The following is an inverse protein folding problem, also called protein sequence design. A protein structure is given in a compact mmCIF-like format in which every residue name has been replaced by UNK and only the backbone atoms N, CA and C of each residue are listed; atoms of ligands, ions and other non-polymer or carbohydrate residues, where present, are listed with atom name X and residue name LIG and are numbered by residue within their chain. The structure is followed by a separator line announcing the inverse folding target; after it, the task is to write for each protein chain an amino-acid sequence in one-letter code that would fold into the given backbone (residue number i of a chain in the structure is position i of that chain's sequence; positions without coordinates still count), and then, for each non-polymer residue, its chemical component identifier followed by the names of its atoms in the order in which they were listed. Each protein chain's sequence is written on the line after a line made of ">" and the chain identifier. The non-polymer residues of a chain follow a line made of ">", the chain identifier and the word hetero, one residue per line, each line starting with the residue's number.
data_IF_104704807073
#
_entry.id   IF_104704807073
#
_cell.length_a   1.000
_cell.length_b   1.000
_cell.length_c   1.000
_cell.angle_alpha   90.00
_cell.angle_beta   90.00
_cell.angle_gamma   90.00
#
_symmetry.space_group_name_H-M   'P 1'
#
loop_
_entity.id
_entity.type
_entity.pdbx_description
1 polymer ?
#
# COMPACT_ATOMS: atom_id res chain seq x y z
N UNK A 1 6.32 20.50 -1.67
CA UNK A 1 6.01 19.16 -1.98
C UNK A 1 4.55 19.39 -1.11
N UNK A 2 4.87 19.59 0.11
CA UNK A 2 3.30 19.91 1.18
C UNK A 2 2.50 20.38 0.74
N UNK A 3 2.48 21.92 -0.28
CA UNK A 3 1.59 22.55 -1.37
C UNK A 3 1.04 22.16 -1.95
N UNK A 4 1.50 20.83 -2.29
CA UNK A 4 1.14 19.85 -3.56
C UNK A 4 0.08 18.57 -3.18
N UNK A 5 0.10 18.53 -1.95
CA UNK A 5 -1.00 17.51 -0.97
C UNK A 5 -2.30 18.14 -1.24
N UNK A 6 -3.39 17.33 -2.36
CA UNK A 6 -4.62 18.28 -2.13
C UNK A 6 -5.03 17.71 -0.76
N UNK A 7 -6.15 18.70 -0.08
CA UNK A 7 -6.94 18.18 1.06
C UNK A 7 -7.83 17.57 1.21
N UNK A 8 -7.80 16.48 2.32
CA UNK A 8 -8.30 15.32 2.60
C UNK A 8 -7.03 13.84 2.28
N UNK A 9 -5.80 14.36 1.47
CA UNK A 9 -4.82 13.26 1.84
C UNK A 9 -3.79 13.16 2.68
N UNK A 10 -3.50 12.22 3.71
CA UNK A 10 -2.15 11.90 4.23
C UNK A 10 -1.50 11.10 3.35
N UNK A 11 0.00 11.46 3.51
CA UNK A 11 1.14 11.27 3.47
C UNK A 11 2.16 10.70 3.97
N UNK A 12 2.37 9.36 4.31
CA UNK A 12 3.54 8.76 5.46
C UNK A 12 4.57 8.01 4.22
N UNK A 13 5.77 8.16 4.73
CA UNK A 13 7.04 7.57 4.09
C UNK A 13 7.40 6.74 5.55
N UNK A 14 8.44 5.11 4.73
CA UNK A 14 9.64 4.84 5.68
C UNK A 14 10.31 3.85 5.01
N UNK A 15 11.29 3.68 5.66
CA UNK A 15 12.82 2.98 4.68
C UNK A 15 12.24 2.12 4.27
N UNK A 16 11.28 0.63 4.47
CA UNK A 16 11.02 -0.14 4.23
C UNK A 16 10.02 -1.06 4.11
N UNK A 17 9.81 -1.13 2.79
CA UNK A 17 7.88 -1.85 2.30
C UNK A 17 8.30 -3.01 1.61
N UNK A 18 7.72 -3.81 1.81
CA UNK A 18 7.60 -5.31 1.01
C UNK A 18 6.84 -5.38 -0.29
N UNK A 19 7.49 -4.58 -1.32
CA UNK A 19 6.49 -4.41 -2.30
C UNK A 19 5.83 -3.15 -2.45
N UNK A 20 4.60 -3.09 -3.27
CA UNK A 20 3.33 -2.04 -3.06
C UNK A 20 1.97 -2.48 -3.42
N UNK A 21 1.27 -1.88 -3.06
CA UNK A 21 -0.16 -2.08 -3.46
C UNK A 21 -1.29 -1.14 -3.10
N UNK A 22 -2.62 -1.74 -3.27
CA UNK A 22 -3.52 -0.67 -3.40
C UNK A 22 -4.83 -1.24 -3.01
N UNK A 23 -5.93 -0.89 -1.99
CA UNK A 23 -7.02 -1.14 -1.79
C UNK A 23 -8.03 -0.19 -2.05
N UNK A 24 -9.24 -0.68 -2.45
CA UNK A 24 -10.35 0.22 -3.24
C UNK A 24 -11.55 -0.32 -2.43
N UNK A 25 -12.35 0.70 -1.65
CA UNK A 25 -13.90 0.35 -0.80
C UNK A 25 -13.86 -1.22 -1.06
N UNK A 26 -12.87 -1.58 0.05
CA UNK A 26 -12.90 -2.54 1.03
C UNK A 26 -13.34 -4.08 0.05
N UNK A 27 -12.98 -4.10 -1.57
CA UNK A 27 -12.97 -4.73 -2.18
C UNK A 27 -12.19 -5.11 -3.31
N UNK A 28 -11.56 -4.20 -3.70
CA UNK A 28 -10.58 -4.43 -4.57
C UNK A 28 -9.34 -4.51 -3.60
N UNK A 29 -8.24 -5.52 -4.52
CA UNK A 29 -6.78 -5.16 -3.84
C UNK A 29 -6.25 -5.82 -5.39
N UNK A 30 -5.07 -4.83 -5.40
CA UNK A 30 -3.51 -5.22 -5.93
C UNK A 30 -2.83 -5.48 -5.13
N UNK A 31 -1.86 -6.20 -5.03
CA UNK A 31 -0.59 -6.19 -4.15
C UNK A 31 -0.11 -6.82 -5.16
N UNK A 32 1.52 -5.77 -5.38
CA UNK A 32 2.63 -5.78 -6.27
C UNK A 32 3.91 -6.42 -5.24
N UNK A 33 4.09 -7.66 -5.24
CA UNK A 33 5.27 -8.07 -4.56
C UNK A 33 6.70 -8.12 -5.32
N UNK A 34 7.80 -7.57 -5.11
CA UNK A 34 9.26 -7.17 -5.41
C UNK A 34 10.08 -8.20 -4.93
N UNK A 35 10.41 -9.24 -6.26
CA UNK A 35 10.98 -11.22 -5.20
C UNK A 35 12.00 -10.85 -6.20
N UNK A 36 13.56 -11.19 -5.37
CA UNK A 36 14.97 -11.47 -6.37
C UNK A 36 15.37 -10.37 -6.50
N UNK A 37 17.13 -10.60 -7.33
CA UNK A 37 17.15 -9.30 -7.82
C UNK A 37 17.36 -9.14 -9.28
N UNK A 38 16.28 -9.57 -10.04
CA UNK A 38 15.35 -8.83 -11.02
C UNK A 38 14.49 -8.16 -10.65
N UNK A 39 14.12 -7.09 -11.77
CA UNK A 39 13.04 -6.34 -11.71
C UNK A 39 11.83 -6.55 -12.28
N UNK A 40 11.65 -8.26 -11.43
CA UNK A 40 10.07 -8.65 -11.90
C UNK A 40 9.17 -8.86 -10.57
N UNK A 41 8.09 -7.94 -11.19
CA UNK A 41 6.88 -7.41 -10.09
C UNK A 41 5.99 -8.72 -10.01
N UNK A 42 5.69 -9.68 -8.87
CA UNK A 42 4.45 -10.50 -8.95
C UNK A 42 3.17 -9.46 -8.79
N UNK A 43 2.21 -9.35 -9.59
CA UNK A 43 0.82 -8.85 -8.95
C UNK A 43 -0.12 -9.76 -9.17
N UNK A 44 -1.02 -9.40 -8.11
CA UNK A 44 -1.89 -10.30 -7.42
C UNK A 44 -3.35 -9.58 -7.57
N UNK A 45 -4.32 -9.57 -7.85
CA UNK A 45 -5.67 -8.44 -8.20
C UNK A 45 -6.50 -9.85 -7.81
N UNK A 46 -7.26 -9.05 -6.65
CA UNK A 46 -8.33 -9.70 -6.11
C UNK A 46 -10.04 -8.76 -6.42
N UNK A 47 -11.01 -9.08 -6.31
CA UNK A 47 -12.03 -8.60 -6.46
C UNK A 47 -12.91 -8.70 -4.70
N UNK A 48 -12.52 -9.75 -4.11
CA UNK A 48 -13.17 -10.59 -3.04
C UNK A 48 -12.71 -9.88 -1.58
N UNK A 49 -13.82 -9.61 -0.93
CA UNK A 49 -13.97 -9.09 -0.04
C UNK A 49 -12.51 -9.40 1.25
N UNK A 50 -12.32 -10.36 1.39
CA UNK A 50 -11.54 -11.39 2.50
C UNK A 50 -9.88 -10.57 1.95
N UNK A 51 -10.19 -10.82 0.61
CA UNK A 51 -8.99 -10.24 0.57
C UNK A 51 -8.40 -8.85 0.03
N UNK A 52 -9.41 -7.92 0.07
CA UNK A 52 -9.11 -6.46 1.15
C UNK A 52 -9.02 -6.06 2.02
N UNK A 53 -9.62 -6.80 3.08
CA UNK A 53 -9.45 -7.22 4.48
C UNK A 53 -8.16 -7.25 4.92
N UNK A 54 -8.10 -8.59 4.00
CA UNK A 54 -6.17 -9.16 4.37
C UNK A 54 -5.26 -7.69 4.15
N UNK A 55 -5.22 -7.10 2.72
CA UNK A 55 -4.72 -6.04 2.90
C UNK A 55 -4.68 -4.77 3.47
N UNK A 56 -5.73 -4.68 3.78
CA UNK A 56 -6.40 -3.40 4.39
C UNK A 56 -5.72 -2.93 5.88
N UNK A 57 -5.56 -4.70 6.46
CA UNK A 57 -5.04 -4.70 7.91
C UNK A 57 -3.34 -4.89 7.81
N UNK A 58 -2.77 -5.08 6.53
CA UNK A 58 -1.03 -5.14 6.13
C UNK A 58 -0.89 -3.66 6.56
N UNK A 59 -1.62 -3.26 5.26
CA UNK A 59 -1.28 -1.61 5.06
C UNK A 59 -1.26 -0.73 6.07
N UNK A 60 -2.73 -1.09 7.10
CA UNK A 60 -2.91 -0.35 8.32
C UNK A 60 -1.52 -0.27 9.34
N UNK A 61 -1.02 -1.87 9.45
CA UNK A 61 0.29 -2.00 10.26
C UNK A 61 1.11 -1.62 9.84
N UNK A 62 1.32 -1.23 8.50
CA UNK A 62 2.55 -0.42 8.00
C UNK A 62 2.86 1.02 8.10
N UNK A 63 1.35 1.41 8.49
CA UNK A 63 0.73 3.15 8.57
C UNK A 63 1.17 3.67 9.77
N UNK A 64 0.85 2.64 10.65
CA UNK A 64 1.19 3.17 12.29
C UNK A 64 2.89 3.18 12.09
N UNK A 65 3.28 2.72 12.04
CA UNK A 65 5.05 2.20 11.89
C UNK A 65 5.65 3.27 11.14
N UNK A 66 4.76 4.06 10.07
CA UNK A 66 5.29 5.22 9.31
C UNK A 66 5.33 6.53 9.77
N UNK A 67 6.16 7.83 9.45
CA UNK A 67 6.44 8.85 9.81
C UNK A 67 5.36 9.85 8.52
N UNK A 68 4.77 10.84 8.80
CA UNK A 68 4.36 11.94 8.01
C UNK A 68 5.34 12.12 7.46
N UNK A 69 5.10 12.35 6.14
CA UNK A 69 5.60 12.81 4.96
C UNK A 69 6.06 15.01 5.62
N UNK A 70 6.86 15.13 5.61
CA UNK A 70 7.65 16.07 6.42
C UNK A 70 7.51 17.41 5.16
#
# INVERSE_FOLDING_TARGET
>A
MKHMIPDGFRIRTRDRVFGAGLVIDERQTLIMLAGGEEQQYLGVYSNHAVFAAMASAYFDSLWQDSKPLS
#
